data_IF_374093543406
#
_entry.id   IF_374093543406
#
_cell.length_a   1.000
_cell.length_b   1.000
_cell.length_c   1.000
_cell.angle_alpha   90.00
_cell.angle_beta   90.00
_cell.angle_gamma   90.00
#
_symmetry.space_group_name_H-M   'P 1'
#
loop_
_entity.id
_entity.type
_entity.pdbx_description
1 polymer ?
#
# COMPACT_ATOMS: atom_id res chain seq x y z
N UNK A 1 4.97 -18.07 1.60
CA UNK A 1 5.19 -16.91 0.62
C UNK A 1 5.11 -15.71 1.38
N UNK A 2 6.32 -14.99 1.58
CA UNK A 2 6.22 -13.40 2.39
C UNK A 2 5.29 -12.98 2.44
N UNK A 3 5.22 -12.69 3.79
CA UNK A 3 3.98 -11.40 4.08
C UNK A 3 4.91 -10.16 4.58
N UNK A 4 4.19 -8.84 4.40
CA UNK A 4 4.48 -7.88 5.22
C UNK A 4 3.26 -7.02 6.01
N UNK A 5 3.37 -6.30 7.03
CA UNK A 5 2.37 -5.38 7.81
C UNK A 5 2.35 -4.21 6.75
N UNK A 6 1.00 -4.49 6.75
CA UNK A 6 0.26 -3.20 5.56
C UNK A 6 -1.08 -2.18 6.78
N UNK A 7 -0.77 -1.14 6.56
CA UNK A 7 -1.50 -0.03 7.22
C UNK A 7 -2.38 1.12 6.09
N UNK A 8 -3.69 0.98 5.99
CA UNK A 8 -4.40 1.89 5.45
C UNK A 8 -5.13 2.73 6.44
N UNK A 9 -4.86 4.14 6.62
CA UNK A 9 -4.97 5.39 7.05
C UNK A 9 -5.49 6.52 6.81
N UNK A 10 -6.91 6.72 7.00
CA UNK A 10 -7.59 7.69 6.60
C UNK A 10 -7.92 8.93 7.63
N UNK A 11 -8.23 10.16 7.55
CA UNK A 11 -7.69 11.62 8.12
C UNK A 11 -9.12 11.00 9.63
N UNK A 12 -10.09 10.24 9.59
CA UNK A 12 -11.12 9.87 10.53
C UNK A 12 -10.84 8.43 11.08
N UNK A 13 -10.22 7.06 10.11
CA UNK A 13 -9.66 6.15 11.06
C UNK A 13 -8.74 5.10 10.45
N UNK A 14 -7.95 4.54 11.24
CA UNK A 14 -7.50 3.35 10.42
C UNK A 14 -8.35 2.66 10.14
N UNK A 15 -8.83 2.58 8.46
CA UNK A 15 -9.52 1.08 7.70
C UNK A 15 -9.29 -0.10 7.69
N UNK A 16 -7.61 -0.26 7.76
CA UNK A 16 -6.98 -1.73 7.21
C UNK A 16 -6.21 -1.86 7.89
N UNK A 17 -5.65 -2.74 9.20
CA UNK A 17 -4.52 -2.89 9.75
C UNK A 17 -4.36 -4.72 9.14
N UNK A 18 -3.15 -5.28 8.75
CA UNK A 18 -2.72 -6.90 9.08
C UNK A 18 -1.68 -6.99 8.25
N UNK A 19 -1.13 -8.32 8.36
CA UNK A 19 -0.45 -9.00 7.44
C UNK A 19 -1.23 -9.31 5.72
N UNK A 20 0.01 -9.25 5.14
CA UNK A 20 -0.73 -9.15 3.48
C UNK A 20 0.49 -9.84 2.47
N UNK A 21 0.70 -10.45 1.44
CA UNK A 21 1.20 -10.76 0.61
C UNK A 21 1.68 -9.54 -0.40
N UNK A 22 1.06 -8.98 -1.02
CA UNK A 22 0.76 -7.80 -2.48
C UNK A 22 -0.09 -6.80 -1.78
N UNK A 23 0.41 -5.55 -2.50
CA UNK A 23 -0.95 -4.79 -2.01
C UNK A 23 -0.64 -4.20 -3.69
N UNK A 24 -1.82 -3.58 -4.41
CA UNK A 24 -1.86 -3.20 -5.61
C UNK A 24 -2.58 -1.63 -5.55
N UNK A 25 -2.09 -0.14 -5.40
CA UNK A 25 -2.73 0.66 -5.60
C UNK A 25 -2.23 1.52 -6.88
N UNK A 26 -3.36 2.58 -6.63
CA UNK A 26 -3.52 3.21 -7.86
C UNK A 26 -2.74 4.71 -7.54
N UNK A 27 -0.95 5.15 -7.56
CA UNK A 27 -0.50 5.93 -7.86
C UNK A 27 -0.85 6.97 -8.69
N UNK A 28 -0.56 7.97 -8.76
CA UNK A 28 -0.37 9.51 -9.26
C UNK A 28 -0.13 9.26 -10.98
N UNK A 29 1.19 8.39 -11.14
CA UNK A 29 1.32 7.64 -12.44
C UNK A 29 1.18 6.60 -13.42
N UNK A 30 0.37 5.81 -12.51
CA UNK A 30 -0.16 4.86 -12.49
C UNK A 30 -0.54 3.76 -11.78
N UNK A 31 -0.97 2.55 -12.09
CA UNK A 31 -1.20 1.44 -11.16
C UNK A 31 0.42 0.94 -10.72
N UNK A 32 0.63 0.52 -9.51
CA UNK A 32 1.37 -0.08 -8.78
C UNK A 32 1.50 -1.23 -8.03
N UNK A 33 2.38 -2.06 -7.71
CA UNK A 33 2.27 -2.98 -7.01
C UNK A 33 3.57 -3.27 -6.16
N UNK A 34 2.84 -3.53 -4.47
CA UNK A 34 4.17 -3.61 -3.70
C UNK A 34 4.10 -5.02 -2.88
N UNK A 35 5.39 -5.49 -3.28
CA UNK A 35 5.27 -6.78 -2.46
C UNK A 35 6.35 -7.10 -1.20
N UNK A 36 6.42 -7.60 -0.48
CA UNK A 36 7.61 -8.10 0.49
C UNK A 36 8.65 -7.79 -0.19
N UNK A 37 9.58 -7.53 0.82
CA UNK A 37 11.20 -6.77 0.56
C UNK A 37 11.27 -6.05 -0.42
N UNK A 38 10.16 -5.08 -0.61
CA UNK A 38 10.26 -3.84 -1.82
C UNK A 38 11.22 -2.92 -1.28
N UNK A 39 11.55 -2.31 -2.31
CA UNK A 39 12.80 -0.89 -1.39
C UNK A 39 12.05 0.29 -0.86
N UNK A 40 12.11 0.83 -0.28
CA UNK A 40 11.56 2.26 0.42
C UNK A 40 11.32 2.96 -1.04
N UNK A 41 10.40 3.75 -1.13
CA UNK A 41 9.27 3.87 -1.95
C UNK A 41 8.09 5.20 -1.08
N UNK A 42 8.20 6.47 -2.11
CA UNK A 42 6.97 7.44 -1.53
C UNK A 42 6.41 8.05 -2.85
N UNK A 43 5.10 7.89 -2.77
CA UNK A 43 4.05 8.32 -3.99
C UNK A 43 2.86 9.20 -3.75
N UNK A 44 2.61 9.62 -4.37
CA UNK A 44 1.25 10.26 -4.50
C UNK A 44 0.00 9.47 -5.13
N UNK A 45 -0.62 9.17 -4.49
CA UNK A 45 -2.44 8.21 -4.97
C UNK A 45 -3.32 9.49 -5.65
N UNK A 46 -3.72 8.50 -6.64
CA UNK A 46 -4.39 9.05 -7.56
C UNK A 46 -6.03 8.98 -6.41
N UNK A 47 -6.91 9.62 -6.37
CA UNK A 47 -8.03 10.04 -5.64
C UNK A 47 -8.83 9.15 -7.07
N UNK A 48 -9.75 7.96 -5.92
CA UNK A 48 -10.68 6.96 -6.23
C UNK A 48 -11.03 5.56 -4.69
#
# INVERSE_FOLDING_TARGET
MATFHFDLVSPERLVFSGEVEHVVVPGSEGEFGVLAHHAPFLSMLRPG
#
